data_IF_246016729690
#
_entry.id   IF_246016729690
#
_cell.length_a   1.000
_cell.length_b   1.000
_cell.length_c   1.000
_cell.angle_alpha   90.00
_cell.angle_beta   90.00
_cell.angle_gamma   90.00
#
_symmetry.space_group_name_H-M   'P 1'
#
loop_
_entity.id
_entity.type
_entity.pdbx_description
1 polymer ?
#
# COMPACT_ATOMS: atom_id res chain seq x y z
N UNK A 1 -17.46 -14.25 -0.54
CA UNK A 1 -17.86 -13.76 0.02
C UNK A 1 -17.00 -12.85 0.28
N UNK A 2 -16.89 -11.51 0.12
CA UNK A 2 -15.86 -10.18 -0.44
C UNK A 2 -15.83 -9.30 0.89
N UNK A 3 -14.59 -9.66 2.18
CA UNK A 3 -14.87 -9.60 2.82
C UNK A 3 -14.59 -7.85 3.64
N UNK A 4 -15.06 -6.92 2.23
CA UNK A 4 -14.40 -5.79 1.72
C UNK A 4 -15.47 -5.38 2.43
N UNK A 5 -17.19 -6.03 2.40
CA UNK A 5 -18.43 -5.43 2.76
C UNK A 5 -18.45 -5.54 4.55
N UNK A 6 -17.39 -5.94 5.43
CA UNK A 6 -17.69 -5.92 7.00
C UNK A 6 -16.32 -5.07 7.11
N UNK A 7 -15.31 -4.43 6.70
CA UNK A 7 -15.10 -3.47 7.40
C UNK A 7 -15.26 -2.13 6.88
N UNK A 8 -15.35 -1.32 8.23
CA UNK A 8 -15.76 -0.14 7.97
C UNK A 8 -14.73 0.92 6.94
N UNK A 9 -13.50 0.75 6.98
CA UNK A 9 -12.94 1.46 6.39
C UNK A 9 -11.59 0.37 6.15
N UNK A 10 -11.08 0.62 4.75
CA UNK A 10 -9.94 -0.43 4.23
C UNK A 10 -8.90 0.36 3.21
N UNK A 11 -7.87 -0.29 3.09
CA UNK A 11 -6.81 0.53 2.50
C UNK A 11 -6.65 -0.73 1.39
N UNK A 12 -6.93 -0.40 -0.29
CA UNK A 12 -6.42 -1.04 -1.03
C UNK A 12 -5.14 -1.10 -1.62
N UNK A 13 -4.41 -2.12 -1.62
CA UNK A 13 -2.68 -2.79 -2.12
C UNK A 13 -2.47 -2.65 -3.33
N UNK A 14 -2.53 -2.68 -4.47
CA UNK A 14 -2.66 -2.39 -5.87
C UNK A 14 -1.32 -3.62 -5.99
N UNK A 15 -1.63 -4.43 -6.52
CA UNK A 15 -0.27 -5.72 -6.52
C UNK A 15 0.40 -5.68 -8.31
N UNK A 16 1.79 -4.80 -8.12
CA UNK A 16 2.64 -4.86 -9.54
C UNK A 16 3.54 -5.90 -9.56
N UNK A 17 3.43 -7.07 -8.67
CA UNK A 17 4.44 -8.27 -8.80
C UNK A 17 5.76 -7.82 -8.14
N UNK A 18 5.62 -7.14 -7.16
CA UNK A 18 7.10 -6.87 -6.15
C UNK A 18 6.55 -7.99 -5.18
N UNK A 19 7.82 -8.04 -4.74
CA UNK A 19 8.06 -9.22 -3.44
C UNK A 19 6.88 -9.00 -1.92
N UNK A 20 7.10 -7.53 -1.66
CA UNK A 20 6.69 -6.86 -0.31
C UNK A 20 4.84 -6.59 -0.47
N UNK A 21 4.00 -6.80 -0.97
CA UNK A 21 2.54 -7.44 -1.05
C UNK A 21 2.27 -7.09 -0.22
N UNK A 22 2.07 -8.30 0.36
CA UNK A 22 1.82 -8.66 1.77
C UNK A 22 2.39 -8.70 2.81
N UNK A 23 3.72 -8.18 2.84
CA UNK A 23 3.86 -7.03 4.09
C UNK A 23 3.67 -5.60 4.22
N UNK A 24 3.05 -4.82 2.91
CA UNK A 24 2.52 -3.53 3.02
C UNK A 24 1.11 -3.94 3.87
N UNK A 25 0.17 -5.06 3.03
CA UNK A 25 -0.93 -5.34 3.54
C UNK A 25 -0.99 -5.44 5.03
N UNK A 26 0.09 -6.47 5.62
CA UNK A 26 0.39 -6.70 6.72
C UNK A 26 0.56 -5.63 7.97
N UNK A 27 1.02 -4.53 7.13
CA UNK A 27 1.98 -3.38 7.95
C UNK A 27 0.66 -2.51 8.26
N UNK A 28 -0.56 -2.52 7.20
CA UNK A 28 -1.57 -1.38 7.38
C UNK A 28 -2.65 -2.21 8.77
N UNK A 29 -2.54 -3.04 8.68
CA UNK A 29 -3.23 -4.71 9.46
C UNK A 29 -3.01 -4.05 10.94
N UNK A 30 -1.18 -4.04 11.14
CA UNK A 30 -0.92 -4.05 12.16
C UNK A 30 -0.99 -2.35 12.67
N UNK A 31 -1.00 -1.56 11.71
CA UNK A 31 -1.97 -0.16 11.67
C UNK A 31 -2.96 -0.23 12.34
N UNK A 32 -4.24 -1.50 12.45
CA UNK A 32 -5.34 -1.46 12.76
C UNK A 32 -6.51 -0.70 12.13
N UNK A 33 -6.26 -1.14 10.64
CA UNK A 33 -7.12 -0.69 9.58
C UNK A 33 -6.80 -2.06 8.21
N UNK A 34 -7.93 -2.25 7.87
CA UNK A 34 -8.09 -3.66 6.82
C UNK A 34 -7.65 -2.80 5.79
N UNK A 35 -7.10 -4.32 5.20
CA UNK A 35 -6.25 -4.39 4.15
C UNK A 35 -6.19 -5.28 2.71
N UNK A 36 -6.36 -4.87 1.62
CA UNK A 36 -6.47 -6.03 0.72
C UNK A 36 -5.38 -6.03 -0.50
N UNK A 37 -4.83 -6.79 -0.61
CA UNK A 37 -3.95 -7.19 -2.00
C UNK A 37 -5.16 -7.40 -3.19
N UNK A 38 -4.64 -6.62 -4.09
CA UNK A 38 -5.83 -6.96 -5.30
C UNK A 38 -4.60 -6.68 -6.94
N UNK A 39 -4.97 -7.30 -7.45
CA UNK A 39 -4.21 -7.22 -8.85
C UNK A 39 -4.22 -5.86 -9.72
N UNK A 40 -3.30 -5.71 -9.75
CA UNK A 40 -3.00 -4.40 -10.38
C UNK A 40 -3.89 -3.84 -11.70
N UNK A 41 -4.29 -4.72 -12.52
CA UNK A 41 -5.35 -4.49 -13.59
C UNK A 41 -7.03 -4.92 -13.21
N UNK A 42 -6.91 -5.42 -11.73
CA UNK A 42 -8.59 -5.47 -11.62
C UNK A 42 -9.01 -3.88 -11.56
N UNK A 43 -10.42 -3.97 -12.09
CA UNK A 43 -11.16 -2.70 -12.68
C UNK A 43 -11.77 -2.04 -11.65
N UNK A 44 -11.69 -0.91 -10.79
CA UNK A 44 -11.73 -0.26 -10.17
C UNK A 44 -12.77 -0.16 -9.34
N UNK A 45 -14.32 -0.61 -10.67
CA UNK A 45 -14.94 -0.23 -10.09
C UNK A 45 -15.56 -1.50 -8.78
N UNK A 46 -14.54 -2.72 -9.41
CA UNK A 46 -14.68 -3.63 -7.75
C UNK A 46 -14.18 -3.75 -6.46
N UNK A 47 -13.51 -2.77 -6.63
CA UNK A 47 -12.55 -2.28 -4.93
C UNK A 47 -13.22 -0.76 -4.29
N UNK A 48 -13.81 -0.04 -5.55
CA UNK A 48 -14.41 1.82 -4.83
C UNK A 48 -15.64 1.21 -4.24
N UNK A 49 -15.33 1.64 -3.12
CA UNK A 49 -16.74 1.87 -2.05
C UNK A 49 -16.46 2.73 -1.00
N UNK A 50 -17.65 3.00 -0.18
CA UNK A 50 -17.23 4.16 0.81
C UNK A 50 -16.58 4.16 1.48
N UNK A 51 -16.02 2.66 2.06
CA UNK A 51 -15.35 2.17 2.89
C UNK A 51 -14.00 2.56 2.25
N UNK A 52 -13.29 2.77 1.56
CA UNK A 52 -12.31 3.12 0.71
C UNK A 52 -11.54 4.27 1.10
N UNK A 53 -10.54 4.06 2.48
CA UNK A 53 -10.23 5.57 2.82
C UNK A 53 -8.47 5.67 1.89
N UNK A 54 -8.24 4.78 1.24
CA UNK A 54 -6.93 5.16 0.10
C UNK A 54 -5.85 3.60 -0.33
N UNK A 55 -5.23 4.18 -1.13
CA UNK A 55 -4.97 3.53 -2.10
C UNK A 55 -3.18 3.26 -1.52
N UNK A 56 -2.41 1.78 -2.36
CA UNK A 56 -1.40 1.81 -1.79
C UNK A 56 -0.54 1.14 -3.33
N UNK A 57 0.02 1.84 -4.40
CA UNK A 57 0.94 0.98 -5.52
C UNK A 57 1.89 0.28 -4.68
N UNK A 58 2.00 -1.09 -5.03
CA UNK A 58 3.15 -1.96 -4.66
C UNK A 58 4.75 -1.35 -5.51
N UNK A 59 5.62 -1.74 -4.89
CA UNK A 59 7.04 -2.13 -5.57
C UNK A 59 6.60 -2.99 -6.58
N UNK A 60 7.75 -3.07 -8.06
CA UNK A 60 7.53 -4.37 -9.03
C UNK A 60 8.57 -4.24 -9.32
N UNK A 61 9.00 -5.29 -10.38
CA UNK A 61 10.50 -6.01 -10.52
C UNK A 61 10.61 -5.37 -12.24
N UNK A 62 10.17 -4.53 -12.66
CA UNK A 62 10.01 -4.03 -14.47
C UNK A 62 10.33 -2.72 -13.93
N UNK A 63 10.94 -1.78 -15.49
CA UNK A 63 10.92 -0.81 -15.72
C UNK A 63 9.77 0.07 -15.86
N UNK A 64 8.72 1.08 -15.58
CA UNK A 64 7.19 1.80 -15.89
C UNK A 64 7.56 1.55 -17.13
N UNK A 65 8.60 2.30 -18.05
CA UNK A 65 8.92 2.21 -19.78
C UNK A 65 8.39 0.85 -20.22
N UNK A 66 8.90 0.18 -19.93
CA UNK A 66 9.00 -1.50 -20.56
C UNK A 66 7.60 -1.64 -21.22
N UNK A 67 8.16 -2.61 -22.15
CA UNK A 67 6.65 -3.07 -23.07
C UNK A 67 5.35 -3.68 -22.19
N UNK A 68 6.10 -4.57 -21.49
CA UNK A 68 5.32 -5.84 -20.67
C UNK A 68 5.12 -4.92 -19.16
N UNK A 69 5.05 -3.63 -19.04
CA UNK A 69 4.89 -3.12 -17.83
C UNK A 69 3.42 -3.47 -17.28
N UNK A 70 3.63 -3.45 -16.00
CA UNK A 70 2.02 -3.31 -14.71
C UNK A 70 1.69 -2.32 -14.89
N UNK A 71 0.36 -2.08 -15.36
CA UNK A 71 -0.44 -0.89 -14.90
C UNK A 71 -1.66 -0.86 -14.15
N UNK A 72 -2.05 0.20 -13.56
CA UNK A 72 -3.28 0.51 -13.66
C UNK A 72 -4.00 1.22 -14.32
N UNK A 73 -5.62 1.51 -13.68
CA UNK A 73 -6.07 2.42 -14.96
C UNK A 73 -5.97 4.08 -14.05
N UNK A 74 -5.67 5.05 -14.88
CA UNK A 74 -5.82 6.17 -14.85
C UNK A 74 -6.68 6.94 -14.16
N UNK A 75 -8.07 6.43 -14.18
CA UNK A 75 -9.04 6.60 -13.30
C UNK A 75 -8.56 6.80 -11.80
N UNK A 76 -7.62 5.66 -11.12
CA UNK A 76 -7.43 5.61 -9.78
C UNK A 76 -6.80 6.53 -9.12
N UNK A 77 -6.04 7.50 -10.02
CA UNK A 77 -5.71 8.89 -9.44
C UNK A 77 -7.01 10.16 -9.38
N UNK A 78 -7.99 9.98 -9.89
CA UNK A 78 -8.42 10.44 -9.89
C UNK A 78 -10.24 10.32 -9.19
N UNK A 79 -9.88 8.89 -8.21
CA UNK A 79 -10.86 8.68 -7.60
C UNK A 79 -11.12 9.65 -5.96
N UNK A 80 -10.00 10.71 -5.94
CA UNK A 80 -10.55 11.19 -4.59
C UNK A 80 -10.06 10.89 -3.23
N UNK A 81 -9.51 9.61 -3.06
CA UNK A 81 -9.13 8.88 -2.20
C UNK A 81 -7.29 9.44 -1.87
N UNK A 82 -6.91 9.33 -1.24
CA UNK A 82 -5.16 9.58 -1.15
C UNK A 82 -4.41 8.02 -1.90
N UNK A 83 -3.41 8.25 -2.39
CA UNK A 83 -2.75 7.43 -3.44
C UNK A 83 -1.53 7.47 -3.02
N UNK A 84 -0.76 6.19 -2.76
CA UNK A 84 1.05 5.81 -2.36
C UNK A 84 1.28 5.06 -3.08
N UNK A 85 2.24 5.65 -3.90
CA UNK A 85 3.34 4.76 -4.59
C UNK A 85 4.51 4.02 -3.88
N UNK A 86 4.88 3.06 -3.60
CA UNK A 86 5.98 2.65 -3.21
C UNK A 86 6.94 1.95 -4.68
N UNK A 87 8.47 2.69 -4.38
CA UNK A 87 9.24 2.27 -5.43
C UNK A 87 8.75 1.87 -6.75
N UNK A 88 8.40 1.22 -7.26
CA UNK A 88 7.82 1.24 -8.94
C UNK A 88 6.55 2.04 -8.88
N UNK A 89 5.42 1.69 -7.75
CA UNK A 89 4.24 2.38 -7.87
C UNK A 89 4.43 4.02 -7.83
N UNK A 90 5.06 4.47 -7.29
CA UNK A 90 5.90 6.20 -7.31
C UNK A 90 6.34 6.55 -8.58
N UNK A 91 7.04 5.54 -9.40
CA UNK A 91 7.52 5.51 -10.40
C UNK A 91 6.90 5.97 -11.96
N UNK A 92 5.54 4.49 -11.41
CA UNK A 92 4.46 4.56 -12.18
C UNK A 92 3.36 6.26 -12.04
N UNK A 93 3.52 6.57 -11.08
CA UNK A 93 2.48 7.80 -11.01
C UNK A 93 3.15 9.17 -11.44
N UNK A 94 4.58 8.91 -11.47
CA UNK A 94 5.42 10.13 -11.87
C UNK A 94 5.28 9.74 -13.57
N UNK A 95 5.48 8.28 -13.86
CA UNK A 95 5.30 7.97 -15.73
C UNK A 95 3.99 8.30 -16.11
N UNK A 96 2.67 7.74 -15.57
CA UNK A 96 1.55 8.34 -16.24
C UNK A 96 0.89 9.16 -15.70
N UNK A 97 1.35 10.05 -15.15
CA UNK A 97 0.94 11.61 -15.29
C UNK A 97 2.27 13.06 -15.92
N UNK A 98 3.21 12.14 -16.57
CA UNK A 98 3.65 13.05 -17.24
C UNK A 98 5.06 13.60 -16.61
N UNK A 99 5.48 13.39 -15.75
CA UNK A 99 6.72 12.86 -15.28
C UNK A 99 7.86 12.23 -15.88
N UNK A 100 9.46 11.91 -15.46
CA UNK A 100 10.27 11.33 -16.54
C UNK A 100 10.39 10.38 -15.52
N UNK A 101 10.98 8.98 -16.06
CA UNK A 101 11.61 7.85 -14.81
C UNK A 101 12.32 7.61 -15.78
N UNK A 102 13.74 7.35 -15.55
CA UNK A 102 15.24 6.76 -16.01
C UNK A 102 16.17 6.29 -15.47
N UNK A 103 16.80 5.77 -16.10
CA UNK A 103 17.87 4.69 -15.26
C UNK A 103 18.77 5.65 -14.62
N UNK A 104 19.47 5.40 -12.96
CA UNK A 104 19.75 6.33 -12.25
C UNK A 104 21.77 6.03 -12.30
N UNK A 105 22.28 7.29 -12.34
CA UNK A 105 23.47 7.32 -12.99
C UNK A 105 24.10 6.49 -11.79
N UNK A 106 23.98 6.49 -10.83
CA UNK A 106 24.32 5.66 -9.44
C UNK A 106 22.63 5.23 -8.76
N UNK A 107 22.92 3.88 -9.34
CA UNK A 107 21.57 3.42 -8.27
C UNK A 107 21.58 3.20 -6.71
N UNK A 108 20.78 2.86 -5.91
CA UNK A 108 21.06 2.89 -4.77
C UNK A 108 20.57 1.23 -4.02
N UNK A 109 21.08 0.94 -3.59
CA UNK A 109 20.61 -0.61 -2.71
C UNK A 109 21.62 -0.81 -1.27
N UNK A 110 20.68 -0.96 -0.20
CA UNK A 110 20.72 -1.12 1.06
C UNK A 110 20.44 -0.07 1.94
N UNK A 111 20.69 0.13 2.80
CA UNK A 111 20.87 1.70 3.92
C UNK A 111 21.35 2.95 2.97
N UNK A 112 20.53 3.74 3.16
CA UNK A 112 20.47 4.85 2.96
C UNK A 112 20.60 6.20 3.69
N UNK A 113 20.78 7.03 3.94
CA UNK A 113 20.84 8.54 4.59
C UNK A 113 19.69 9.11 3.66
N UNK A 114 18.80 9.90 4.50
CA UNK A 114 17.83 10.22 3.93
C UNK A 114 17.63 11.81 4.56
N UNK A 115 17.28 12.98 3.91
CA UNK A 115 16.85 13.91 4.66
C UNK A 115 15.63 14.26 4.10
N UNK A 116 14.34 14.58 5.62
CA UNK A 116 13.14 14.99 4.85
C UNK A 116 12.79 16.91 5.34
N UNK A 117 11.72 16.46 4.55
CA UNK A 117 11.29 17.93 4.43
C UNK A 117 10.04 17.90 5.39
N UNK A 118 9.32 19.16 5.84
CA UNK A 118 8.12 19.32 7.15
C UNK A 118 6.94 18.93 6.06
N UNK A 119 6.34 17.79 6.23
CA UNK A 119 5.05 17.45 5.62
C UNK A 119 4.22 15.81 6.85
N UNK A 120 3.02 16.19 6.32
CA UNK A 120 2.07 15.31 7.06
C UNK A 120 2.60 14.01 7.23
N UNK A 121 3.27 13.06 5.75
CA UNK A 121 3.69 11.88 5.69
C UNK A 121 5.00 11.60 6.83
N UNK A 122 5.96 12.65 7.03
CA UNK A 122 7.27 12.78 8.00
C UNK A 122 6.71 13.25 9.38
N UNK A 123 5.56 13.76 9.61
CA UNK A 123 5.35 14.17 11.28
C UNK A 123 6.13 12.96 12.37
N UNK A 124 6.93 13.71 13.02
CA UNK A 124 7.51 12.92 14.07
C UNK A 124 8.82 11.71 13.29
N UNK A 125 8.54 12.36 12.24
CA UNK A 125 10.19 11.58 11.70
C UNK A 125 11.23 12.91 11.96
N UNK A 126 12.96 12.15 12.61
CA UNK A 126 13.76 12.67 12.49
C UNK A 126 13.83 13.41 11.06
N UNK A 127 14.23 14.68 10.93
CA UNK A 127 14.81 15.24 9.47
C UNK A 127 16.04 14.78 8.88
N UNK A 128 16.90 13.96 9.27
CA UNK A 128 18.05 13.08 8.98
C UNK A 128 17.45 11.59 9.50
N UNK A 129 17.23 10.46 8.40
CA UNK A 129 16.96 9.36 8.90
C UNK A 129 17.47 8.09 7.91
N UNK A 130 17.32 6.72 8.26
CA UNK A 130 17.83 5.66 7.40
C UNK A 130 16.77 5.12 6.88
N UNK A 131 16.75 4.72 5.47
CA UNK A 131 15.56 4.06 4.71
C UNK A 131 16.57 3.12 3.99
N UNK A 132 15.45 2.35 3.14
CA UNK A 132 16.35 1.05 2.86
C UNK A 132 15.77 1.34 1.07
N UNK A 133 16.92 1.48 0.14
CA UNK A 133 16.76 1.48 -1.42
C UNK A 133 16.96 0.32 -1.89
N UNK A 134 15.96 0.28 -2.74
CA UNK A 134 16.48 -0.89 -3.67
C UNK A 134 15.69 -0.71 -5.41
N UNK A 135 16.75 0.25 -5.69
CA UNK A 135 16.59 0.53 -7.14
C UNK A 135 17.21 0.70 -8.57
N UNK A 136 16.65 0.56 -9.56
CA UNK A 136 18.19 1.24 -10.81
C UNK A 136 17.45 2.58 -11.11
N UNK A 137 16.11 2.83 -11.19
CA UNK A 137 15.65 3.16 -12.06
C UNK A 137 14.67 4.57 -10.80
N UNK A 138 14.90 5.68 -11.15
CA UNK A 138 14.17 7.02 -10.04
C UNK A 138 13.14 8.06 -11.27
N UNK A 139 12.54 8.81 -10.53
CA UNK A 139 12.09 10.05 -10.88
C UNK A 139 12.86 11.50 -11.32
N UNK A 140 13.52 11.24 -12.16
CA UNK A 140 14.14 12.55 -12.77
C UNK A 140 13.30 13.77 -12.95
N UNK A 141 12.20 13.43 -13.61
CA UNK A 141 11.86 14.54 -13.21
C UNK A 141 9.89 14.82 -13.04
N UNK A 142 9.90 15.19 -11.98
CA UNK A 142 8.28 15.49 -11.30
C UNK A 142 6.87 15.55 -12.34
N UNK A 143 5.95 15.39 -12.18
CA UNK A 143 4.82 15.99 -12.90
C UNK A 143 4.39 17.06 -12.25
N UNK A 144 3.48 17.55 -13.43
CA UNK A 144 3.16 19.28 -12.59
C UNK A 144 1.97 19.59 -11.33
N UNK A 145 2.57 19.95 -10.56
CA UNK A 145 1.91 20.12 -9.14
C UNK A 145 2.46 19.22 -8.13
N UNK A 146 3.76 18.45 -8.60
CA UNK A 146 4.65 17.66 -7.37
C UNK A 146 5.16 18.54 -7.30
N UNK A 147 5.80 18.25 -5.60
CA UNK A 147 6.99 18.81 -4.88
C UNK A 147 7.85 17.71 -4.49
N UNK A 148 9.35 17.70 -4.53
CA UNK A 148 10.25 16.90 -3.19
C UNK A 148 9.89 17.04 -2.35
N UNK A 149 10.00 15.78 -1.44
CA UNK A 149 9.48 16.21 0.09
C UNK A 149 10.58 15.50 0.83
N UNK A 150 11.31 14.83 0.99
CA UNK A 150 12.82 13.91 0.60
C UNK A 150 12.95 13.90 -0.33
N UNK A 151 15.15 13.38 0.11
CA UNK A 151 15.79 13.85 -0.82
C UNK A 151 16.99 12.56 -0.32
N UNK A 152 18.07 11.91 -1.24
CA UNK A 152 18.84 11.21 -0.77
C UNK A 152 20.37 11.76 -1.33
N UNK A 153 21.43 11.43 -1.61
CA UNK A 153 22.49 12.15 -2.14
C UNK A 153 22.55 11.90 -3.65
N UNK A 154 21.47 10.91 -3.71
CA UNK A 154 21.66 10.26 -5.78
C UNK A 154 20.48 9.78 -5.98
N UNK A 155 19.25 10.31 -5.16
CA UNK A 155 17.84 10.45 -5.73
C UNK A 155 16.93 11.59 -5.18
N UNK A 156 17.54 12.69 -5.65
CA UNK A 156 16.62 13.97 -5.22
C UNK A 156 15.05 14.13 -4.76
N UNK A 157 14.64 12.92 -5.65
CA UNK A 157 13.35 13.22 -5.61
C UNK A 157 13.01 11.41 -4.35
N UNK A 158 13.14 11.39 -3.72
CA UNK A 158 13.28 10.41 -2.96
C UNK A 158 12.09 9.70 -1.86
N UNK A 159 11.11 10.90 -1.85
CA UNK A 159 9.50 11.43 -1.51
C UNK A 159 9.00 12.22 -1.91
N UNK A 160 7.96 12.12 -2.75
CA UNK A 160 7.02 13.43 -3.52
C UNK A 160 5.62 13.39 -2.86
N UNK A 161 5.10 14.76 -3.60
CA UNK A 161 3.86 14.62 -2.94
C UNK A 161 3.53 15.58 -3.70
N UNK A 162 1.70 15.48 -4.18
CA UNK A 162 0.88 16.56 -4.63
C UNK A 162 -0.22 16.75 -3.46
N UNK A 163 -0.17 16.77 -2.76
CA UNK A 163 -1.23 17.56 -1.73
C UNK A 163 -2.89 17.45 -2.54
N UNK A 164 -2.78 18.61 -3.32
CA UNK A 164 -4.19 18.88 -4.00
C UNK A 164 -5.05 18.02 -4.25
N UNK A 165 -4.24 17.16 -5.22
CA UNK A 165 -4.63 15.54 -5.81
C UNK A 165 -4.85 14.73 -4.75
N UNK A 166 -3.59 14.69 -3.88
CA UNK A 166 -3.78 13.50 -2.66
C UNK A 166 -2.96 12.36 -2.99
N UNK A 167 -2.10 12.68 -4.16
CA UNK A 167 -1.10 11.93 -4.67
C UNK A 167 0.25 11.88 -4.15
N UNK A 168 1.01 10.70 -3.58
CA UNK A 168 1.90 10.68 -2.89
C UNK A 168 3.19 9.37 -3.54
N UNK A 169 4.60 9.25 -3.27
CA UNK A 169 5.16 8.69 -3.74
C UNK A 169 6.51 8.65 -2.57
N UNK A 170 7.01 6.93 -3.04
CA UNK A 170 8.14 6.56 -1.84
C UNK A 170 9.23 5.91 -2.53
N UNK A 171 10.49 6.29 -2.49
CA UNK A 171 11.40 5.74 -3.64
C UNK A 171 11.55 4.28 -2.47
N UNK A 172 11.77 4.44 -1.71
CA UNK A 172 12.24 3.40 -0.85
C UNK A 172 11.55 2.22 -0.27
N UNK A 173 11.37 1.59 0.33
CA UNK A 173 10.38 0.37 0.93
C UNK A 173 10.46 0.66 2.23
N UNK A 174 9.43 1.84 3.05
CA UNK A 174 9.06 1.91 3.96
C UNK A 174 8.35 1.00 4.70
N UNK A 175 7.81 -0.25 4.32
CA UNK A 175 7.71 -1.45 4.74
C UNK A 175 8.46 -2.65 5.86
N UNK A 176 9.62 -2.57 5.21
CA UNK A 176 10.70 -3.46 5.09
C UNK A 176 11.11 -2.52 6.89
N UNK A 177 11.52 -3.57 7.71
CA UNK A 177 12.41 -3.19 8.87
C UNK A 177 13.84 -2.34 9.00
N UNK A 178 14.41 -2.66 7.64
CA UNK A 178 15.53 -2.08 7.58
C UNK A 178 15.23 -0.60 7.10
N UNK A 179 13.68 -0.05 6.90
CA UNK A 179 13.64 1.44 7.12
C UNK A 179 13.26 1.95 8.37
N UNK A 180 14.49 2.63 8.79
CA UNK A 180 14.43 3.32 10.57
C UNK A 180 12.75 3.98 10.69
N UNK A 181 11.78 3.88 11.28
CA UNK A 181 10.82 4.45 11.51
C UNK A 181 9.64 4.19 10.44
N UNK A 182 9.93 3.30 9.21
CA UNK A 182 9.42 3.17 8.12
C UNK A 182 7.96 2.77 8.42
N UNK A 183 7.49 1.79 9.27
CA UNK A 183 6.22 1.86 10.30
C UNK A 183 5.42 3.27 10.65
N UNK A 184 5.80 3.95 11.18
CA UNK A 184 5.74 5.48 11.04
C UNK A 184 4.69 6.52 10.15
N UNK A 185 5.92 6.10 9.02
CA UNK A 185 5.96 6.67 7.75
C UNK A 185 4.30 6.03 7.39
N UNK A 186 4.33 4.66 7.17
CA UNK A 186 3.13 4.12 6.49
C UNK A 186 2.07 4.37 7.82
N UNK A 187 1.88 5.01 9.06
CA UNK A 187 0.78 5.43 9.89
C UNK A 187 0.43 6.58 9.68
N UNK A 188 1.26 7.32 9.38
CA UNK A 188 1.06 8.72 8.99
C UNK A 188 0.27 9.10 7.54
N UNK A 189 0.53 7.98 6.49
CA UNK A 189 -0.24 7.69 5.38
C UNK A 189 -1.48 7.37 5.97
N UNK A 190 -1.89 6.64 6.46
CA UNK A 190 -2.48 5.96 7.35
C UNK A 190 -3.73 6.65 7.60
N UNK A 191 -3.08 7.59 8.90
CA UNK A 191 -4.45 8.20 9.95
C UNK A 191 -4.65 9.87 9.48
N UNK A 192 -2.95 10.05 9.31
CA UNK A 192 -3.09 11.84 8.79
C UNK A 192 -3.94 12.08 7.23
N UNK A 193 -3.25 11.32 6.52
CA UNK A 193 -3.66 11.73 4.89
C UNK A 193 -4.92 10.86 4.58
N UNK A 194 -5.00 9.87 5.05
CA UNK A 194 -6.41 8.72 4.75
C UNK A 194 -7.22 8.57 5.63
N UNK A 195 -7.31 9.39 6.76
CA UNK A 195 -7.83 9.89 8.07
C UNK A 195 -8.53 8.38 8.46
N UNK A 196 -7.67 7.43 8.49
CA UNK A 196 -8.53 6.11 9.02
C UNK A 196 -8.63 6.08 10.44
N UNK A 197 -9.84 5.48 11.26
CA UNK A 197 -9.97 5.25 12.72
C UNK A 197 -9.07 4.46 13.40
N UNK A 198 -8.40 3.50 13.13
CA UNK A 198 -7.71 2.09 13.14
C UNK A 198 -8.65 1.26 14.09
N UNK A 199 -9.83 1.30 13.88
CA UNK A 199 -10.76 -0.07 14.53
C UNK A 199 -10.95 -1.52 14.48
N UNK A 200 -10.10 -1.68 13.35
CA UNK A 200 -10.07 -2.94 12.71
C UNK A 200 -8.71 -3.63 13.55
N UNK A 201 -9.49 -4.91 13.99
CA UNK A 201 -8.43 -6.04 14.22
C UNK A 201 -8.93 -7.35 14.17
N UNK A 202 -8.12 -8.15 13.83
CA UNK A 202 -8.11 -9.87 13.74
C UNK A 202 -9.18 -10.49 13.98
N UNK A 203 -9.26 -9.94 15.84
CA UNK A 203 -10.03 -10.83 16.40
C UNK A 203 -11.31 -10.02 15.99
N UNK A 204 -11.87 -9.46 16.38
CA UNK A 204 -13.17 -8.52 15.62
C UNK A 204 -13.30 -8.94 13.96
N UNK A 205 -12.28 -9.56 13.33
CA UNK A 205 -13.17 -9.93 11.90
C UNK A 205 -13.13 -11.58 12.34
N UNK A 206 -12.96 -12.27 13.31
CA UNK A 206 -12.96 -13.59 13.21
C UNK A 206 -14.22 -13.53 13.92
N UNK A 207 -14.84 -12.87 15.35
CA UNK A 207 -15.80 -12.69 15.36
C UNK A 207 -17.23 -12.75 14.75
N UNK A 208 -16.62 -11.69 13.44
CA UNK A 208 -17.60 -11.06 12.52
C UNK A 208 -18.12 -12.17 11.52
N UNK A 209 -17.31 -12.80 11.34
CA UNK A 209 -17.12 -13.70 10.17
C UNK A 209 -17.90 -15.12 11.27
N UNK A 210 -17.75 -15.49 11.99
CA UNK A 210 -18.30 -16.51 13.02
C UNK A 210 -19.77 -16.28 12.80
N UNK A 211 -20.21 -15.00 13.19
CA UNK A 211 -22.05 -14.50 13.07
C UNK A 211 -22.31 -14.29 11.74
N UNK A 212 -21.83 -13.88 10.69
CA UNK A 212 -22.04 -14.53 9.38
C UNK A 212 -22.24 -15.72 8.43
N UNK A 213 -21.31 -16.45 9.39
CA UNK A 213 -21.42 -18.23 9.05
C UNK A 213 -22.36 -18.78 9.58
N UNK A 214 -22.75 -18.37 11.06
CA UNK A 214 -23.89 -19.04 11.56
C UNK A 214 -25.26 -18.64 10.82
N UNK A 215 -25.29 -17.00 10.35
CA UNK A 215 -26.51 -16.50 9.89
C UNK A 215 -26.62 -17.15 8.21
N UNK A 216 -25.74 -17.88 7.65
CA UNK A 216 -25.63 -18.29 6.24
C UNK A 216 -25.88 -19.60 6.76
N UNK A 217 -25.57 -20.70 7.56
CA UNK A 217 -25.70 -22.22 7.83
C UNK A 217 -27.20 -22.12 8.88
N UNK A 218 -27.87 -20.81 9.53
CA UNK A 218 -29.22 -21.09 10.36
C UNK A 218 -29.00 -23.17 10.76
N UNK A 219 -29.87 -23.50 10.76
CA UNK A 219 -30.07 -25.40 10.96
C UNK A 219 -29.54 -26.29 10.64
N UNK A 220 -28.60 -26.18 9.32
CA UNK A 220 -28.38 -26.43 8.87
C UNK A 220 -26.78 -27.41 8.89
N UNK A 221 -26.41 -28.82 8.35
CA UNK A 221 -25.76 -29.39 8.37
C UNK A 221 -24.21 -29.01 7.78
N UNK A 222 -22.78 -28.52 8.08
CA UNK A 222 -21.83 -28.80 7.14
C UNK A 222 -21.27 -29.35 7.37
N UNK A 223 -20.61 -29.97 6.23
CA UNK A 223 -19.23 -31.20 6.14
C UNK A 223 -18.10 -30.30 5.36
N UNK A 224 -16.81 -30.41 6.50
CA UNK A 224 -15.72 -29.91 5.82
C UNK A 224 -14.62 -30.67 5.92
N UNK A 225 -13.99 -30.70 5.04
CA UNK A 225 -12.27 -31.34 4.52
C UNK A 225 -11.48 -31.03 5.36
N UNK A 226 -11.05 -31.40 6.30
CA UNK A 226 -9.87 -30.99 7.11
C UNK A 226 -8.71 -31.49 6.13
N UNK A 227 -7.86 -30.77 5.51
CA UNK A 227 -6.62 -31.30 5.47
C UNK A 227 -5.40 -31.42 6.26
N UNK A 228 -5.46 -30.80 7.40
CA UNK A 228 -4.35 -30.77 8.36
C UNK A 228 -3.29 -29.26 7.71
N UNK A 229 -3.75 -28.06 6.86
CA UNK A 229 -3.10 -27.00 6.36
C UNK A 229 -3.52 -26.10 7.49
N UNK A 230 -3.42 -24.86 7.18
CA UNK A 230 -3.56 -23.67 8.48
C UNK A 230 -5.27 -23.01 7.51
N UNK A 231 -5.41 -23.25 6.39
CA UNK A 231 -6.68 -22.56 5.82
C UNK A 231 -7.38 -23.15 6.29
N UNK A 232 -7.36 -24.90 5.52
CA UNK A 232 -8.63 -25.71 6.29
C UNK A 232 -8.83 -25.86 8.03
N UNK A 233 -7.78 -25.78 8.22
CA UNK A 233 -8.19 -25.75 10.05
C UNK A 233 -8.76 -24.35 10.63
N UNK A 234 -8.46 -23.04 9.82
CA UNK A 234 -9.55 -21.64 10.37
C UNK A 234 -10.59 -21.81 10.13
N UNK A 235 -10.73 -22.15 8.95
CA UNK A 235 -12.04 -22.90 8.29
C UNK A 235 -12.96 -23.01 8.71
N UNK A 236 -12.53 -24.80 9.74
CA UNK A 236 -13.20 -26.17 10.27
C UNK A 236 -13.47 -25.19 11.35
N UNK A 237 -12.32 -24.32 12.45
CA UNK A 237 -12.98 -23.68 13.54
C UNK A 237 -13.78 -22.31 13.42
N UNK A 238 -13.73 -21.28 12.35
CA UNK A 238 -14.60 -20.75 12.54
C UNK A 238 -16.29 -21.07 11.95
N UNK A 239 -16.35 -22.16 11.06
CA UNK A 239 -17.45 -23.14 11.31
C UNK A 239 -18.04 -23.97 12.56
N UNK A 240 -17.23 -23.95 13.26
CA UNK A 240 -17.38 -25.31 14.33
C UNK A 240 -18.14 -23.73 15.68
N UNK A 241 -17.34 -22.53 15.82
CA UNK A 241 -17.83 -21.63 16.49
C UNK A 241 -19.41 -20.63 16.33
#
# INVERSE_FOLDING_TARGET
MNDKKLAKEFIAVLDFGGQYNQLIARRIREAGVYSEVIPCNTPFSEYVSPALKGIILTGGPNSVYADDALRCSIEVFSLGVPVLGICYGMQLIAHMLGGKVQTASIPEFGFTDMSVKEHPLFEGIARETVVWMNHNDHVSQLPEGFVSIAGTPHCANAAVANDKQKLYGMQFHPEVNHTRQGFRMLSNFIYNICGCEGSWSAAGLADELIENIRAQVGGSTVVSGLSGGVDSSVASVLVHK
#
